data_IF_532988440569
#
_entry.id   IF_532988440569
#
_cell.length_a   1.000
_cell.length_b   1.000
_cell.length_c   1.000
_cell.angle_alpha   90.00
_cell.angle_beta   90.00
_cell.angle_gamma   90.00
#
_symmetry.space_group_name_H-M   'P 1'
#
loop_
_entity.id
_entity.type
_entity.pdbx_description
1 polymer ?
#
# COMPACT_ATOMS: atom_id res chain seq x y z
N UNK A 1 33.95 -21.71 -19.66
CA UNK A 1 33.04 -21.00 -19.81
C UNK A 1 32.18 -21.38 -18.80
N UNK A 2 32.19 -20.75 -17.61
CA UNK A 2 30.93 -20.86 -16.95
C UNK A 2 29.87 -20.23 -16.86
N UNK A 3 28.60 -20.57 -17.39
CA UNK A 3 27.32 -20.09 -17.31
C UNK A 3 27.23 -19.41 -15.68
N UNK A 4 27.12 -17.99 -15.90
CA UNK A 4 26.53 -17.45 -14.80
C UNK A 4 25.34 -17.70 -14.98
N UNK A 5 25.05 -18.97 -13.78
CA UNK A 5 23.57 -18.68 -13.32
C UNK A 5 23.08 -17.10 -12.87
N UNK A 6 22.27 -16.31 -13.43
CA UNK A 6 22.00 -15.18 -13.20
C UNK A 6 21.32 -15.38 -11.80
N UNK A 7 21.97 -15.39 -10.63
CA UNK A 7 21.49 -15.39 -9.48
C UNK A 7 19.98 -14.94 -9.05
N UNK A 8 18.99 -15.43 -8.85
CA UNK A 8 17.67 -14.26 -8.52
C UNK A 8 18.43 -14.04 -7.62
N UNK A 9 17.81 -12.30 -7.60
CA UNK A 9 18.05 -11.18 -6.97
C UNK A 9 17.45 -11.63 -5.46
N UNK A 10 18.63 -11.48 -4.47
CA UNK A 10 18.21 -11.78 -2.75
C UNK A 10 17.49 -10.91 -2.59
N UNK A 11 15.74 -10.28 -2.91
CA UNK A 11 15.56 -9.26 -2.21
C UNK A 11 15.37 -9.55 -0.64
N UNK A 12 15.55 -8.63 -0.08
CA UNK A 12 15.36 -8.45 1.44
C UNK A 12 14.35 -7.21 2.28
N UNK A 13 13.33 -7.39 2.75
CA UNK A 13 12.42 -6.44 2.72
C UNK A 13 12.53 -6.30 4.63
N UNK A 14 12.56 -4.93 5.12
CA UNK A 14 12.32 -4.91 6.40
C UNK A 14 11.07 -4.00 6.44
N UNK A 15 10.05 -4.93 6.62
CA UNK A 15 8.64 -4.43 6.85
C UNK A 15 7.70 -4.48 8.66
N UNK A 16 7.79 -2.72 8.31
CA UNK A 16 7.49 -2.09 9.94
C UNK A 16 6.09 -1.37 9.96
N UNK A 17 5.03 -1.93 10.20
CA UNK A 17 3.86 -2.06 10.05
C UNK A 17 3.11 -2.88 11.55
N UNK A 18 1.55 -3.01 11.93
CA UNK A 18 0.98 -3.18 12.37
C UNK A 18 0.41 -5.16 12.68
N UNK A 19 0.32 -5.82 13.28
CA UNK A 19 -0.14 -6.97 13.42
C UNK A 19 -0.87 -7.45 14.12
N UNK A 20 -1.82 -8.73 13.38
CA UNK A 20 -3.14 -9.41 14.00
C UNK A 20 -3.23 -10.25 14.71
N UNK A 21 -3.77 -11.04 15.67
CA UNK A 21 -3.74 -13.03 15.63
C UNK A 21 -4.21 -13.31 14.70
N UNK A 22 -5.41 -12.62 14.61
CA UNK A 22 -6.59 -12.93 13.91
C UNK A 22 -7.29 -12.20 12.52
N UNK A 23 -7.00 -12.54 11.58
CA UNK A 23 -7.23 -11.59 10.07
C UNK A 23 -5.88 -10.82 8.75
N UNK A 24 -6.39 -10.28 8.59
CA UNK A 24 -5.68 -10.25 7.31
C UNK A 24 -5.48 -8.46 7.45
N UNK A 25 -4.42 -7.53 8.32
CA UNK A 25 -3.84 -6.23 8.35
C UNK A 25 -2.17 -6.53 8.85
N UNK A 26 -1.56 -5.35 8.22
CA UNK A 26 -0.32 -4.92 8.27
C UNK A 26 0.95 -5.78 7.77
N UNK A 27 1.45 -6.26 8.71
CA UNK A 27 2.69 -7.24 8.58
C UNK A 27 1.72 -8.79 8.02
N UNK A 28 0.45 -8.99 8.56
CA UNK A 28 0.02 -10.19 8.34
C UNK A 28 -0.69 -10.73 6.95
N UNK A 29 -1.06 -8.82 7.02
CA UNK A 29 -1.54 -8.92 5.23
C UNK A 29 -0.34 -8.75 3.86
N UNK A 30 0.95 -8.18 4.27
CA UNK A 30 2.02 -7.73 3.83
C UNK A 30 2.65 -8.95 3.68
N UNK A 31 3.07 -9.74 4.56
CA UNK A 31 4.65 -10.79 4.61
C UNK A 31 3.87 -11.93 3.46
N UNK A 32 2.84 -12.55 4.18
CA UNK A 32 2.36 -13.38 2.47
C UNK A 32 2.53 -13.44 1.09
N UNK A 33 1.98 -12.21 0.70
CA UNK A 33 2.50 -11.74 -0.47
C UNK A 33 3.87 -11.65 -1.25
N UNK A 34 4.70 -11.06 -0.25
CA UNK A 34 5.93 -10.66 -0.36
C UNK A 34 6.41 -12.17 -0.37
N UNK A 35 6.46 -13.19 0.29
CA UNK A 35 7.19 -14.31 0.14
C UNK A 35 6.59 -15.19 -0.73
N UNK A 36 5.58 -15.44 -1.31
CA UNK A 36 5.01 -15.91 -2.43
C UNK A 36 5.72 -15.41 -3.45
N UNK A 37 6.27 -14.24 -3.72
CA UNK A 37 6.80 -13.33 -4.86
C UNK A 37 8.20 -13.50 -4.82
N UNK A 38 8.99 -14.10 -3.84
CA UNK A 38 10.70 -14.39 -3.64
C UNK A 38 11.33 -13.46 -2.61
N UNK A 39 10.67 -12.74 -1.50
CA UNK A 39 10.95 -11.80 -0.76
C UNK A 39 11.80 -12.46 0.17
N UNK A 40 12.65 -12.44 0.91
CA UNK A 40 12.96 -12.44 2.49
C UNK A 40 12.45 -11.33 3.36
N UNK A 41 11.62 -11.58 3.99
CA UNK A 41 10.92 -10.44 4.99
C UNK A 41 11.06 -10.82 6.46
N UNK A 42 11.74 -9.22 7.04
CA UNK A 42 11.69 -9.49 8.42
C UNK A 42 10.95 -8.32 8.63
N UNK A 43 9.86 -8.87 9.53
CA UNK A 43 8.94 -8.16 10.06
C UNK A 43 8.89 -7.37 11.42
N UNK A 44 8.81 -6.09 11.59
CA UNK A 44 8.89 -5.45 13.04
C UNK A 44 7.37 -5.00 12.99
N UNK A 45 6.69 -5.85 14.19
CA UNK A 45 5.19 -5.46 14.26
C UNK A 45 5.32 -3.89 15.23
N UNK A 46 4.63 -3.15 14.94
CA UNK A 46 4.36 -1.68 15.77
C UNK A 46 3.29 -1.87 17.19
N UNK A 47 2.55 -2.91 16.16
CA UNK A 47 1.77 -2.83 17.69
C UNK A 47 1.45 -5.05 17.65
N UNK A 48 0.41 -5.64 18.64
CA UNK A 48 -0.07 -6.87 18.21
C UNK A 48 -1.25 -6.96 19.36
N UNK A 49 -2.06 -7.02 17.99
CA UNK A 49 -3.81 -7.27 18.28
C UNK A 49 -4.33 -9.14 18.16
N UNK A 50 -5.40 -8.85 19.10
CA UNK A 50 -5.86 -10.01 19.03
C UNK A 50 -6.58 -9.85 17.49
N UNK A 51 -7.16 -8.91 16.53
CA UNK A 51 -7.95 -8.69 15.36
C UNK A 51 -7.72 -7.11 15.43
N UNK A 52 -8.00 -6.64 14.13
CA UNK A 52 -8.62 -5.33 13.31
C UNK A 52 -9.19 -5.48 14.30
N UNK A 53 -9.21 -3.56 14.56
CA UNK A 53 -10.17 -2.36 15.43
C UNK A 53 -11.66 -2.35 14.35
N UNK A 54 -11.79 -3.17 13.54
CA UNK A 54 -13.54 -2.98 13.15
C UNK A 54 -14.15 -4.03 13.60
N UNK A 55 -13.29 -5.18 14.46
CA UNK A 55 -14.41 -6.42 15.63
C UNK A 55 -15.09 -4.98 16.34
N UNK A 56 -15.71 -5.94 17.08
CA UNK A 56 -17.04 -5.25 18.15
C UNK A 56 -15.62 -5.45 19.65
N UNK A 57 -14.58 -6.10 19.57
CA UNK A 57 -13.63 -5.95 20.24
C UNK A 57 -12.02 -6.77 20.16
N UNK A 58 -11.96 -5.73 20.54
CA UNK A 58 -10.07 -6.43 20.73
C UNK A 58 -9.02 -6.05 21.13
N UNK A 59 -7.87 -6.36 21.81
CA UNK A 59 -6.99 -6.44 22.80
C UNK A 59 -5.83 -6.39 22.21
N UNK A 60 -4.76 -5.99 22.56
CA UNK A 60 -3.46 -6.59 22.45
C UNK A 60 -2.53 -5.01 22.90
N UNK A 61 -1.27 -5.41 22.87
CA UNK A 61 -0.29 -4.78 23.18
C UNK A 61 0.32 -3.60 21.40
N UNK A 62 0.87 -2.22 22.23
CA UNK A 62 1.54 -1.34 21.32
C UNK A 62 3.11 -1.17 21.52
N UNK A 63 3.91 -1.16 20.84
CA UNK A 63 5.07 -1.12 20.72
C UNK A 63 5.37 0.80 21.29
N UNK A 64 6.23 1.20 21.93
CA UNK A 64 6.85 2.46 22.20
C UNK A 64 7.76 2.64 21.28
N UNK A 65 8.48 4.25 21.09
CA UNK A 65 9.59 4.26 20.40
C UNK A 65 10.93 3.73 21.22
N UNK A 66 11.26 3.42 21.96
CA UNK A 66 11.78 3.03 22.64
C UNK A 66 12.18 0.86 22.30
N UNK A 67 11.24 0.34 22.27
CA UNK A 67 11.16 -0.71 22.06
C UNK A 67 11.49 -1.06 19.94
N UNK A 68 10.76 -0.05 19.30
CA UNK A 68 11.56 -0.28 18.01
C UNK A 68 13.06 -0.19 17.94
N UNK A 69 13.27 0.75 18.85
CA UNK A 69 14.96 1.62 18.36
C UNK A 69 15.56 0.21 19.05
N UNK A 70 15.17 -0.64 19.82
CA UNK A 70 15.94 -1.79 20.79
C UNK A 70 16.29 -3.05 19.79
N UNK A 71 14.70 -3.68 19.31
CA UNK A 71 14.96 -4.08 17.86
C UNK A 71 15.99 -3.96 16.48
N UNK A 72 16.09 -3.15 16.16
CA UNK A 72 16.63 -2.33 15.16
C UNK A 72 18.10 -2.19 15.88
N UNK A 73 18.35 -1.83 17.12
CA UNK A 73 19.88 -1.87 17.68
C UNK A 73 20.58 -2.99 17.39
N UNK A 74 19.44 -3.77 17.71
CA UNK A 74 19.69 -5.42 17.62
C UNK A 74 20.46 -6.15 16.21
N UNK A 75 19.51 -5.65 15.12
CA UNK A 75 19.26 -5.63 13.84
C UNK A 75 21.05 -5.34 13.14
N UNK A 76 21.31 -4.12 13.87
CA UNK A 76 22.92 -3.26 13.76
C UNK A 76 23.79 -3.86 14.17
N UNK A 77 23.65 -4.76 15.80
CA UNK A 77 24.80 -5.32 16.10
C UNK A 77 25.17 -6.62 16.28
N UNK A 78 24.01 -7.26 15.37
CA UNK A 78 24.58 -8.37 14.46
C UNK A 78 25.18 -8.42 13.01
N UNK A 79 24.96 -7.13 12.70
CA UNK A 79 25.86 -6.48 11.36
C UNK A 79 24.30 -7.10 9.89
N UNK A 80 23.00 -6.88 10.42
CA UNK A 80 22.17 -7.96 9.55
C UNK A 80 21.52 -6.38 8.82
N UNK A 81 21.96 -4.86 9.03
CA UNK A 81 20.87 -3.90 8.35
C UNK A 81 21.78 -3.69 6.84
N UNK A 82 22.53 -4.21 6.65
CA UNK A 82 23.51 -3.92 5.25
C UNK A 82 22.78 -4.75 4.00
N UNK A 83 21.95 -5.89 4.39
CA UNK A 83 21.09 -6.67 3.85
C UNK A 83 19.60 -6.72 3.20
N UNK A 84 19.12 -5.24 3.68
CA UNK A 84 18.37 -4.72 3.37
C UNK A 84 18.16 -4.05 1.50
N UNK A 85 17.41 -4.61 1.08
CA UNK A 85 17.05 -4.17 0.30
C UNK A 85 15.99 -3.00 0.03
N UNK A 86 15.03 -3.40 0.59
CA UNK A 86 13.34 -2.21 0.51
C UNK A 86 13.06 -2.12 1.95
N UNK A 87 12.51 -1.06 2.15
CA UNK A 87 12.16 -0.73 3.51
C UNK A 87 10.45 -0.45 3.32
N UNK A 88 9.29 -0.85 3.66
CA UNK A 88 7.96 -0.86 3.78
C UNK A 88 7.18 -0.10 5.44
N UNK A 89 7.03 0.45 4.90
CA UNK A 89 6.32 1.36 6.23
C UNK A 89 4.59 1.13 5.96
N UNK A 90 4.02 0.92 6.94
CA UNK A 90 2.29 0.69 6.79
C UNK A 90 1.83 1.34 8.19
N UNK A 91 0.87 1.01 8.92
CA UNK A 91 -0.03 1.39 9.92
C UNK A 91 1.51 1.39 11.13
N UNK A 92 1.96 3.10 11.81
CA UNK A 92 2.72 2.75 13.16
C UNK A 92 2.19 3.52 14.23
N UNK A 93 0.93 4.36 14.07
CA UNK A 93 0.38 4.65 15.15
C UNK A 93 0.48 5.88 15.84
N UNK A 94 1.26 5.85 16.33
CA UNK A 94 2.03 7.43 16.60
C UNK A 94 3.54 8.22 16.22
N UNK A 95 3.11 9.26 16.19
CA UNK A 95 4.62 10.27 16.57
C UNK A 95 5.98 10.21 16.53
N UNK A 96 6.60 9.37 17.50
CA UNK A 96 7.50 8.90 18.34
C UNK A 96 7.85 7.82 17.89
N UNK A 97 7.30 6.87 16.98
CA UNK A 97 7.49 5.88 16.64
C UNK A 97 8.43 5.91 15.13
N UNK A 98 7.09 6.76 14.35
CA UNK A 98 7.78 7.45 13.05
C UNK A 98 8.44 8.69 12.76
N UNK A 99 8.94 8.85 13.85
CA UNK A 99 10.51 10.02 14.12
C UNK A 99 11.46 8.86 13.99
N UNK A 100 11.33 7.63 15.22
CA UNK A 100 12.35 6.39 15.42
C UNK A 100 12.42 5.96 13.89
N UNK A 101 11.69 5.44 12.81
CA UNK A 101 11.68 5.03 11.72
C UNK A 101 12.44 5.84 10.82
N UNK A 102 12.04 7.47 10.96
CA UNK A 102 12.73 8.30 10.02
C UNK A 102 14.02 7.82 9.85
N UNK A 103 14.53 8.09 11.45
CA UNK A 103 16.10 7.61 11.73
C UNK A 103 17.03 6.48 11.03
N UNK A 104 15.85 5.63 11.48
CA UNK A 104 16.09 3.78 10.83
C UNK A 104 16.57 3.98 8.84
N UNK A 105 15.39 4.63 8.31
CA UNK A 105 15.73 4.47 7.11
C UNK A 105 16.73 5.50 6.60
N UNK A 106 17.18 6.91 6.90
CA UNK A 106 18.29 7.54 6.51
C UNK A 106 19.53 6.83 7.01
N UNK A 107 19.42 6.08 8.14
CA UNK A 107 20.75 4.69 8.34
C UNK A 107 20.56 3.83 7.67
N UNK A 108 19.52 3.33 7.13
CA UNK A 108 19.72 2.16 6.06
C UNK A 108 19.98 2.91 4.57
N UNK A 109 19.79 3.81 4.57
CA UNK A 109 19.83 4.66 2.81
C UNK A 109 21.56 5.19 3.02
N UNK A 110 21.44 4.93 3.96
CA UNK A 110 23.38 5.42 4.33
C UNK A 110 24.48 4.39 4.03
N UNK A 111 23.48 3.12 4.87
CA UNK A 111 24.30 1.39 4.45
C UNK A 111 24.17 1.32 2.80
N UNK A 112 22.82 1.26 2.31
CA UNK A 112 22.70 1.05 1.08
C UNK A 112 21.66 1.86 0.16
N UNK A 113 22.93 2.91 -0.62
CA UNK A 113 22.51 4.25 -1.45
C UNK A 113 20.89 3.47 -2.49
N UNK A 114 21.30 2.38 -2.67
CA UNK A 114 20.43 1.97 -3.87
C UNK A 114 19.31 1.04 -2.65
N UNK A 115 18.79 1.06 -1.11
CA UNK A 115 17.65 0.93 -1.06
C UNK A 115 16.21 1.78 -1.79
N UNK A 116 14.99 0.40 -1.66
CA UNK A 116 13.97 1.28 -2.05
C UNK A 116 13.30 1.47 -0.89
N UNK A 117 12.45 2.80 -0.68
CA UNK A 117 11.74 2.34 0.51
C UNK A 117 10.23 3.48 0.15
N UNK A 118 9.56 2.45 0.14
CA UNK A 118 7.74 2.21 0.03
C UNK A 118 7.39 2.93 1.25
N UNK A 119 6.90 3.97 1.22
CA UNK A 119 5.85 4.37 2.29
C UNK A 119 4.17 4.81 2.17
N UNK A 120 3.32 4.11 2.70
CA UNK A 120 2.30 3.64 3.01
C UNK A 120 2.07 4.90 3.80
N UNK A 121 1.00 5.90 3.49
CA UNK A 121 0.85 7.05 4.44
C UNK A 121 -0.44 6.93 5.52
N UNK A 122 -0.32 5.79 6.19
CA UNK A 122 -1.57 5.30 6.44
C UNK A 122 -1.92 6.44 7.71
N UNK A 123 -2.97 7.23 7.10
CA UNK A 123 -3.45 7.94 8.52
C UNK A 123 -4.76 8.04 8.63
N UNK A 124 -5.75 7.59 7.73
CA UNK A 124 -6.87 7.92 7.81
C UNK A 124 -7.64 7.39 6.93
N UNK A 125 -9.00 7.09 6.65
CA UNK A 125 -10.10 6.79 5.36
C UNK A 125 -11.18 7.65 5.47
N UNK A 126 -11.63 7.96 4.43
CA UNK A 126 -12.98 8.55 4.04
C UNK A 126 -12.63 10.17 4.63
N UNK A 127 -13.35 10.46 5.29
CA UNK A 127 -13.00 12.75 6.09
C UNK A 127 -12.79 12.02 7.40
N UNK A 128 -12.25 11.29 8.13
CA UNK A 128 -11.46 11.44 9.31
C UNK A 128 -9.84 10.58 9.38
N UNK A 129 -9.28 11.50 10.10
CA UNK A 129 -7.49 10.69 10.98
C UNK A 129 -8.20 9.99 12.19
N UNK A 130 -7.65 8.51 11.79
CA UNK A 130 -7.16 7.61 12.47
C UNK A 130 -6.01 7.79 13.65
N UNK A 131 -5.10 8.82 13.30
CA UNK A 131 -3.61 9.00 13.94
C UNK A 131 -3.40 10.13 14.51
N UNK A 132 -3.13 11.01 15.73
CA UNK A 132 -2.58 12.53 16.03
C UNK A 132 -2.36 13.10 14.71
N UNK A 133 -2.52 14.31 14.91
CA UNK A 133 -3.06 15.50 13.60
C UNK A 133 -1.26 15.73 12.98
N UNK A 134 -0.60 15.90 14.70
CA UNK A 134 0.89 16.32 14.51
C UNK A 134 1.76 15.30 14.02
N UNK A 135 1.02 14.30 13.28
CA UNK A 135 1.67 13.18 12.71
C UNK A 135 1.93 13.69 10.85
N UNK A 136 1.12 14.58 10.12
CA UNK A 136 0.93 14.92 9.00
C UNK A 136 2.49 15.95 8.41
N UNK A 137 3.02 16.74 9.60
CA UNK A 137 3.55 17.18 9.47
C UNK A 137 5.00 16.23 8.99
N UNK A 138 5.21 15.07 9.52
CA UNK A 138 6.18 14.20 9.81
C UNK A 138 6.32 13.10 8.70
N UNK A 139 5.21 12.85 8.30
CA UNK A 139 4.55 12.18 6.96
C UNK A 139 5.36 13.52 5.48
N UNK A 140 4.99 14.53 5.73
CA UNK A 140 5.04 15.25 4.65
C UNK A 140 7.25 14.89 4.43
N UNK A 141 7.96 15.10 5.99
CA UNK A 141 9.27 15.00 5.81
C UNK A 141 10.09 13.35 5.28
N UNK A 142 9.07 12.83 6.13
CA UNK A 142 9.78 11.36 5.34
C UNK A 142 9.52 11.11 3.98
N UNK A 143 8.56 11.52 3.10
CA UNK A 143 8.55 11.55 1.38
C UNK A 143 9.69 12.28 1.27
N UNK A 144 10.59 12.47 1.25
CA UNK A 144 12.24 12.98 1.32
C UNK A 144 12.76 12.17 0.89
N UNK A 145 12.15 11.04 1.74
CA UNK A 145 13.39 9.56 1.60
C UNK A 145 12.33 8.31 1.50
N UNK A 146 11.47 8.41 0.97
CA UNK A 146 10.10 7.73 0.14
C UNK A 146 10.61 7.68 -1.24
N UNK A 147 11.24 6.37 -1.83
CA UNK A 147 11.04 6.19 -3.35
C UNK A 147 9.37 6.26 -3.70
N UNK A 148 9.02 5.73 -3.11
CA UNK A 148 7.78 5.69 -3.73
C UNK A 148 6.35 5.72 -2.07
N UNK A 149 5.24 6.54 -2.81
CA UNK A 149 4.29 6.58 -1.88
C UNK A 149 2.94 6.17 -2.26
N UNK A 150 2.24 5.82 -0.86
CA UNK A 150 0.69 5.22 -1.73
C UNK A 150 -0.47 5.23 -0.69
N UNK A 151 -0.92 6.80 -0.55
CA UNK A 151 -1.62 7.07 0.10
C UNK A 151 -2.75 7.26 -0.80
N UNK A 152 -4.09 7.09 0.18
CA UNK A 152 -5.67 7.12 -0.72
C UNK A 152 -6.07 8.38 -0.79
N UNK A 153 -6.89 8.57 -1.39
CA UNK A 153 -7.57 10.22 -1.92
C UNK A 153 -7.47 11.08 -0.48
N UNK A 154 -7.81 10.59 0.68
CA UNK A 154 -8.00 11.72 2.02
C UNK A 154 -6.80 11.94 2.28
N UNK A 155 -5.57 10.54 2.35
CA UNK A 155 -4.54 10.93 2.82
C UNK A 155 -3.61 11.83 2.15
N UNK A 156 -3.94 11.82 0.40
CA UNK A 156 -3.10 12.92 -0.76
C UNK A 156 -3.85 13.94 -0.27
N UNK A 157 -5.01 14.25 0.14
CA UNK A 157 -6.09 15.78 0.17
C UNK A 157 -5.17 16.14 1.60
N UNK A 158 -4.73 15.33 2.57
CA UNK A 158 -4.07 15.85 3.92
C UNK A 158 -3.01 16.51 3.85
N UNK A 159 -2.19 15.54 2.97
CA UNK A 159 -1.15 15.74 2.68
C UNK A 159 -0.44 17.32 1.75
N UNK A 160 -1.33 17.43 1.26
CA UNK A 160 -0.87 18.47 0.11
C UNK A 160 -2.35 19.29 0.32
N UNK A 161 -3.18 19.55 1.15
CA UNK A 161 -3.95 20.54 1.55
C UNK A 161 -4.84 21.55 0.75
N UNK A 162 -5.21 20.13 -0.34
CA UNK A 162 -5.87 20.43 -1.81
C UNK A 162 -6.83 18.89 -2.16
N UNK A 163 -8.11 19.72 -1.97
CA UNK A 163 -9.03 18.85 -2.58
C UNK A 163 -9.00 18.06 -4.10
N UNK A 164 -9.50 16.96 -3.77
CA UNK A 164 -9.49 16.32 -5.22
C UNK A 164 -10.98 16.04 -5.73
N UNK A 165 -11.75 17.14 -6.39
CA UNK A 165 -12.95 16.78 -7.27
C UNK A 165 -13.22 16.30 -8.64
N UNK A 166 -11.86 16.65 -9.32
CA UNK A 166 -11.78 16.03 -10.65
C UNK A 166 -10.46 15.71 -10.92
N UNK A 167 -10.11 15.00 -11.93
CA UNK A 167 -9.45 13.95 -13.07
C UNK A 167 -8.10 15.08 -12.62
N UNK A 168 -8.39 16.76 -13.09
CA UNK A 168 -7.16 17.66 -13.19
C UNK A 168 -6.55 17.67 -12.04
N UNK A 169 -7.14 17.85 -10.52
CA UNK A 169 -6.88 18.18 -9.59
C UNK A 169 -6.60 17.08 -8.86
N UNK A 170 -6.61 15.85 -9.06
CA UNK A 170 -6.17 14.58 -8.39
C UNK A 170 -4.50 14.49 -9.57
N UNK A 171 -4.33 15.11 -10.48
CA UNK A 171 -3.00 15.15 -11.19
C UNK A 171 -1.97 16.14 -10.61
N UNK A 172 -2.71 17.20 -10.32
CA UNK A 172 -1.99 17.96 -9.88
C UNK A 172 -1.44 18.10 -8.19
N UNK A 173 -2.53 17.24 -7.55
CA UNK A 173 -2.24 16.91 -6.09
C UNK A 173 -1.11 15.65 -6.04
N UNK A 174 -0.89 14.71 -7.63
CA UNK A 174 0.22 13.98 -7.35
C UNK A 174 1.86 14.76 -7.59
N UNK A 175 1.42 16.39 -8.62
CA UNK A 175 2.56 16.72 -8.56
C UNK A 175 3.15 17.48 -7.47
N UNK A 176 2.10 17.74 -7.06
CA UNK A 176 2.49 17.93 -4.76
C UNK A 176 2.89 17.48 -4.29
N UNK A 177 2.62 16.29 -4.15
CA UNK A 177 3.24 15.37 -3.65
C UNK A 177 4.41 15.01 -4.24
N UNK A 178 5.52 14.99 -5.43
CA UNK A 178 6.38 15.16 -5.71
C UNK A 178 7.35 16.20 -5.14
N UNK A 179 6.87 17.51 -5.32
CA UNK A 179 6.94 18.29 -4.38
C UNK A 179 7.69 18.31 -3.38
N UNK A 180 6.82 17.31 -2.38
CA UNK A 180 7.22 16.89 -0.97
C UNK A 180 8.64 15.85 -0.79
N UNK A 181 8.80 15.65 -1.99
CA UNK A 181 10.59 14.57 -2.25
C UNK A 181 9.96 13.45 -3.02
N UNK A 182 8.89 12.45 -3.12
CA UNK A 182 8.92 11.06 -3.70
C UNK A 182 8.71 11.28 -5.28
N UNK A 183 9.77 10.51 -6.05
CA UNK A 183 9.65 10.47 -7.49
C UNK A 183 8.83 9.67 -7.28
N UNK A 184 7.73 8.76 -6.90
CA UNK A 184 7.12 7.73 -7.50
C UNK A 184 5.42 7.88 -6.24
N UNK A 185 4.59 8.13 -7.20
CA UNK A 185 3.49 8.48 -6.01
C UNK A 185 2.01 7.62 -6.88
N UNK A 186 1.09 6.82 -6.18
CA UNK A 186 -0.40 6.12 -6.14
C UNK A 186 -0.76 6.29 -4.81
N UNK A 187 -1.94 7.17 -5.44
CA UNK A 187 -2.66 7.06 -4.98
C UNK A 187 -3.91 6.06 -5.24
N UNK A 188 -4.01 5.20 -4.12
CA UNK A 188 -4.18 3.95 -4.53
C UNK A 188 -5.86 3.68 -4.61
N UNK A 189 -6.63 5.12 -4.03
CA UNK A 189 -8.34 4.98 -4.33
C UNK A 189 -8.38 6.38 -4.70
N UNK A 190 -9.23 6.71 -5.55
CA UNK A 190 -9.78 8.12 -5.46
C UNK A 190 -11.30 8.11 -5.71
N UNK A 191 -12.21 8.62 -6.03
CA UNK A 191 -13.07 9.27 -6.74
C UNK A 191 -13.50 10.20 -7.28
N UNK A 192 -14.14 10.06 -8.31
CA UNK A 192 -14.43 11.05 -9.73
C UNK A 192 -15.54 11.26 -10.06
N UNK A 193 -15.57 12.15 -10.36
CA UNK A 193 -17.25 12.44 -11.40
C UNK A 193 -17.68 11.95 -13.05
N UNK A 194 -18.05 11.09 -13.31
CA UNK A 194 -18.04 9.96 -14.45
C UNK A 194 -17.60 10.96 -15.34
N UNK A 195 -18.21 11.88 -15.67
CA UNK A 195 -17.97 12.89 -16.65
C UNK A 195 -16.34 13.64 -16.52
N UNK A 196 -15.72 13.42 -15.67
CA UNK A 196 -14.13 13.62 -15.63
C UNK A 196 -13.46 12.38 -15.95
N UNK A 197 -13.49 11.37 -16.15
CA UNK A 197 -13.46 10.26 -16.53
C UNK A 197 -12.95 9.90 -17.93
N UNK A 198 -11.76 9.04 -18.52
CA UNK A 198 -11.76 9.35 -19.82
C UNK A 198 -12.42 8.28 -20.66
N UNK A 199 -12.97 8.22 -21.86
CA UNK A 199 -14.13 7.45 -22.63
C UNK A 199 -12.93 5.83 -22.29
N UNK A 200 -12.12 5.88 -22.77
CA UNK A 200 -11.36 4.73 -22.65
C UNK A 200 -10.68 4.12 -21.44
N UNK A 201 -11.00 4.47 -20.64
CA UNK A 201 -10.82 3.60 -19.26
C UNK A 201 -12.40 3.77 -18.62
N UNK A 202 -13.24 3.83 -19.04
CA UNK A 202 -14.61 3.88 -18.26
C UNK A 202 -14.81 2.10 -18.39
N UNK A 203 -15.35 1.36 -17.74
CA UNK A 203 -15.82 0.06 -17.40
C UNK A 203 -17.67 0.14 -17.67
N UNK A 204 -18.29 -1.38 -18.51
CA UNK A 204 -19.59 -1.05 -18.32
C UNK A 204 -20.43 -1.08 -16.79
N UNK A 205 -19.24 -1.44 -16.17
CA UNK A 205 -20.26 -1.17 -14.48
C UNK A 205 -19.62 0.05 -14.23
N UNK A 206 -18.98 1.08 -14.80
CA UNK A 206 -18.79 2.44 -14.20
C UNK A 206 -19.61 3.59 -13.99
N UNK A 207 -19.77 4.48 -12.85
CA UNK A 207 -20.56 4.66 -12.02
C UNK A 207 -20.21 5.57 -11.12
N UNK A 208 -21.20 6.43 -10.46
CA UNK A 208 -20.53 7.84 -9.82
C UNK A 208 -20.05 7.02 -8.53
N UNK A 209 -20.49 6.17 -8.12
CA UNK A 209 -19.82 5.43 -7.18
C UNK A 209 -18.43 4.43 -7.37
N UNK A 210 -18.10 4.49 -8.85
CA UNK A 210 -16.83 3.84 -8.97
C UNK A 210 -15.48 4.38 -8.60
N UNK A 211 -14.09 3.41 -8.16
CA UNK A 211 -13.27 4.10 -7.45
C UNK A 211 -12.11 3.45 -8.53
N UNK A 212 -10.84 4.72 -8.59
CA UNK A 212 -10.21 4.56 -9.80
C UNK A 212 -8.65 4.42 -8.57
N UNK A 213 -7.65 4.41 -9.37
CA UNK A 213 -5.73 4.35 -8.60
C UNK A 213 -5.26 5.16 -10.04
N UNK A 214 -4.60 6.22 -8.98
CA UNK A 214 -3.39 7.62 -9.86
C UNK A 214 -2.65 6.44 -9.45
N UNK A 215 -1.73 6.24 -10.70
CA UNK A 215 0.00 6.17 -10.72
C UNK A 215 0.83 7.58 -11.56
N UNK A 216 1.75 7.97 -10.73
CA UNK A 216 2.34 9.02 -11.05
C UNK A 216 3.81 9.13 -10.65
N UNK A 217 4.70 9.15 -12.13
CA UNK A 217 6.34 8.81 -11.84
C UNK A 217 6.44 10.08 -12.20
N UNK A 218 8.04 10.75 -11.54
CA UNK A 218 8.71 11.49 -12.04
C UNK A 218 9.65 10.66 -13.49
N UNK A 219 10.13 11.50 -14.06
CA UNK A 219 11.16 10.98 -15.07
C UNK A 219 12.09 11.68 -15.51
N UNK A 220 13.29 11.39 -15.63
CA UNK A 220 14.54 12.19 -15.22
C UNK A 220 14.56 13.63 -16.12
N UNK A 221 13.83 14.03 -17.14
CA UNK A 221 14.15 15.31 -17.76
C UNK A 221 13.01 16.72 -16.18
N UNK A 222 12.32 15.83 -15.11
CA UNK A 222 11.55 16.33 -14.53
C UNK A 222 10.14 16.74 -14.86
N UNK A 223 9.79 16.25 -16.06
CA UNK A 223 8.36 15.74 -16.51
C UNK A 223 7.51 14.51 -15.72
N UNK A 224 6.06 14.73 -15.39
CA UNK A 224 5.62 13.57 -14.89
C UNK A 224 5.00 12.85 -15.76
N UNK A 225 5.02 11.01 -15.98
CA UNK A 225 3.84 10.50 -16.48
C UNK A 225 3.27 10.14 -15.57
N UNK A 226 1.92 10.75 -16.03
CA UNK A 226 0.46 9.92 -15.16
C UNK A 226 -0.47 8.96 -15.72
N UNK A 227 -0.90 7.92 -15.16
CA UNK A 227 -1.84 7.04 -15.67
C UNK A 227 -2.83 7.09 -14.25
N UNK A 228 -4.45 6.55 -15.00
CA UNK A 228 -5.81 6.64 -14.58
C UNK A 228 -5.77 5.19 -14.88
N UNK A 229 -5.71 4.50 -13.38
CA UNK A 229 -6.06 2.91 -13.68
C UNK A 229 -7.92 2.71 -13.57
N UNK A 230 -8.57 2.09 -14.03
CA UNK A 230 -10.01 2.08 -13.31
C UNK A 230 -9.94 0.26 -13.63
N UNK A 231 -10.91 0.02 -12.41
CA UNK A 231 -11.23 -1.65 -11.49
C UNK A 231 -12.53 -1.70 -11.35
N UNK A 232 -13.18 -2.86 -11.37
CA UNK A 232 -14.41 -3.40 -10.85
C UNK A 232 -14.26 -3.00 -9.29
N UNK A 233 -15.53 -2.00 -9.04
CA UNK A 233 -15.78 -2.60 -7.55
C UNK A 233 -16.43 -2.79 -7.14
N UNK A 234 -16.24 -3.77 -5.59
CA UNK A 234 -17.06 -4.54 -5.01
C UNK A 234 -17.42 -3.55 -3.77
N UNK A 235 -18.92 -3.68 -3.89
CA UNK A 235 -19.97 -3.09 -2.17
C UNK A 235 -19.64 -3.83 -0.77
N UNK A 236 -18.97 -3.57 -0.02
CA UNK A 236 -18.90 -4.52 1.23
C UNK A 236 -17.69 -3.74 2.17
N UNK A 237 -17.50 -4.43 3.39
CA UNK A 237 -16.74 -3.69 4.37
C UNK A 237 -15.25 -4.54 3.91
N UNK A 238 -13.97 -4.19 3.79
CA UNK A 238 -12.95 -4.51 3.57
C UNK A 238 -11.93 -4.32 4.88
N UNK A 239 -11.14 -4.61 5.04
CA UNK A 239 -9.74 -4.45 5.45
C UNK A 239 -8.37 -5.13 5.01
N UNK A 240 -7.20 -4.27 5.49
CA UNK A 240 -6.20 -4.38 4.92
C UNK A 240 -6.05 -4.61 3.61
N UNK A 241 -6.68 -4.26 2.90
CA UNK A 241 -6.25 -3.62 1.23
C UNK A 241 -5.55 -3.28 1.37
N UNK A 242 -5.11 -1.63 1.84
CA UNK A 242 -4.07 -1.01 1.72
C UNK A 242 -2.80 -2.02 1.82
N UNK A 243 -2.40 -2.59 3.40
CA UNK A 243 -1.38 -2.92 3.24
C UNK A 243 -0.92 -4.15 2.30
N UNK A 244 -1.73 -4.88 1.42
CA UNK A 244 -1.50 -5.98 0.77
C UNK A 244 -1.43 -5.42 -0.44
N UNK A 245 -2.11 -4.14 -1.23
CA UNK A 245 -1.54 -2.90 -2.13
C UNK A 245 -0.34 -2.60 -1.76
N UNK A 246 0.06 -1.94 -0.49
CA UNK A 246 1.44 -1.64 -0.90
C UNK A 246 2.83 -2.96 -0.45
N UNK A 247 2.34 -4.17 -0.34
CA UNK A 247 3.06 -5.19 -0.29
C UNK A 247 3.66 -5.92 -1.46
N UNK A 248 2.46 -5.75 -2.60
CA UNK A 248 2.12 -6.11 -4.06
C UNK A 248 3.08 -4.79 -4.98
N UNK A 249 2.87 -3.85 -4.12
CA UNK A 249 3.79 -2.98 -4.63
C UNK A 249 5.30 -2.63 -4.86
N UNK A 250 5.83 -2.95 -3.69
CA UNK A 250 7.51 -2.89 -3.08
C UNK A 250 7.74 -4.80 -4.28
N UNK A 251 6.91 -5.49 -4.45
CA UNK A 251 7.39 -6.52 -5.07
C UNK A 251 7.50 -6.71 -6.46
N UNK A 252 6.49 -5.82 -7.17
CA UNK A 252 6.30 -5.48 -8.65
C UNK A 252 7.29 -4.21 -9.03
N UNK A 253 7.77 -3.29 -8.26
CA UNK A 253 8.13 -2.01 -8.34
C UNK A 253 9.48 -2.24 -8.26
N UNK A 254 10.03 -3.35 -7.28
CA UNK A 254 11.22 -4.00 -7.61
C UNK A 254 12.24 -4.30 -8.75
N UNK A 255 11.22 -4.94 -9.31
CA UNK A 255 11.66 -5.54 -10.95
C UNK A 255 11.86 -5.14 -11.39
N UNK A 256 13.26 -4.43 -11.95
CA UNK A 256 13.59 -3.70 -12.88
C UNK A 256 13.05 -3.70 -14.20
N UNK A 257 12.17 -4.36 -15.01
CA UNK A 257 11.64 -4.20 -16.21
C UNK A 257 10.11 -3.26 -15.81
N UNK A 258 9.89 -3.32 -14.46
CA UNK A 258 8.46 -2.24 -14.75
C UNK A 258 9.13 -1.37 -14.30
N UNK A 259 8.02 -0.10 -15.20
CA UNK A 259 8.04 0.93 -14.63
C UNK A 259 6.81 0.99 -13.76
N UNK A 260 6.71 2.31 -13.30
CA UNK A 260 5.70 2.41 -11.99
C UNK A 260 4.10 1.70 -12.87
N UNK A 261 3.88 2.48 -13.68
CA UNK A 261 2.39 1.72 -13.99
C UNK A 261 2.48 0.53 -14.40
N UNK A 262 3.18 -0.18 -14.69
CA UNK A 262 3.35 -1.67 -14.84
C UNK A 262 2.86 -2.35 -13.81
N UNK A 263 4.34 -1.91 -12.62
CA UNK A 263 3.70 -2.41 -11.13
C UNK A 263 2.65 -2.19 -10.50
N UNK A 264 1.66 -1.15 -10.83
CA UNK A 264 0.80 -1.17 -10.40
C UNK A 264 -0.21 -1.31 -10.82
N UNK A 265 -0.19 -1.82 -12.08
CA UNK A 265 -1.45 -2.12 -13.10
C UNK A 265 -1.41 -3.62 -12.67
N UNK A 266 -0.18 -4.48 -12.43
CA UNK A 266 0.17 -5.72 -11.53
C UNK A 266 -1.10 -5.75 -10.48
N UNK A 267 -0.79 -5.03 -9.28
CA UNK A 267 -1.13 -4.59 -8.20
C UNK A 267 -2.62 -4.89 -8.14
N UNK A 268 -3.16 -3.97 -8.75
CA UNK A 268 -4.42 -4.48 -9.19
C UNK A 268 -5.45 -4.97 -10.09
N UNK A 269 -4.89 -5.93 -10.31
CA UNK A 269 -5.13 -7.15 -11.10
C UNK A 269 -5.38 -8.36 -9.82
N UNK A 270 -4.28 -8.58 -8.81
CA UNK A 270 -4.14 -9.10 -7.76
C UNK A 270 -5.37 -8.64 -6.91
N UNK A 271 -5.29 -7.65 -6.54
CA UNK A 271 -6.25 -7.14 -5.42
C UNK A 271 -7.55 -7.21 -5.62
N UNK A 272 -7.87 -6.70 -6.63
CA UNK A 272 -8.69 -6.45 -7.29
C UNK A 272 -9.81 -8.11 -7.21
N UNK A 273 -8.45 -9.45 -7.97
CA UNK A 273 -9.37 -10.28 -7.71
C UNK A 273 -9.29 -10.97 -6.39
N UNK A 274 -8.34 -10.75 -5.65
CA UNK A 274 -8.65 -11.14 -4.13
C UNK A 274 -10.19 -10.60 -3.18
N UNK A 275 -10.28 -9.34 -3.73
CA UNK A 275 -11.33 -8.27 -3.37
C UNK A 275 -12.58 -9.16 -3.65
N UNK A 276 -12.56 -9.35 -5.14
CA UNK A 276 -13.85 -10.05 -6.08
C UNK A 276 -14.37 -11.22 -4.94
N UNK A 277 -13.07 -12.05 -4.51
CA UNK A 277 -13.27 -13.90 -4.25
C UNK A 277 -14.06 -13.04 -2.45
N UNK A 278 -13.25 -12.41 -2.21
CA UNK A 278 -13.50 -12.10 -0.54
C UNK A 278 -14.91 -11.78 -0.68
N UNK A 279 -15.48 -10.67 -1.42
CA UNK A 279 -17.22 -9.93 -1.88
C UNK A 279 -18.03 -11.31 -2.37
N UNK A 280 -17.45 -12.16 -2.85
CA UNK A 280 -18.37 -13.48 -3.33
C UNK A 280 -18.96 -14.77 -2.03
N UNK A 281 -17.28 -14.24 -1.31
CA UNK A 281 -17.75 -15.32 -0.21
C UNK A 281 -18.15 -14.67 1.22
N UNK A 282 -18.52 -12.94 1.42
CA UNK A 282 -19.09 -12.14 1.88
C UNK A 282 -20.21 -12.19 1.57
N UNK A 283 -21.08 -12.30 0.42
CA UNK A 283 -22.38 -12.23 -0.07
C UNK A 283 -22.89 -14.06 0.07
N UNK A 284 -22.13 -14.98 0.06
CA UNK A 284 -22.89 -16.44 0.58
C UNK A 284 -23.03 -16.46 1.75
N UNK A 285 -22.33 -16.11 2.97
CA UNK A 285 -22.35 -15.90 3.95
C UNK A 285 -22.98 -15.31 5.07
N UNK A 286 -23.28 -13.57 4.42
CA UNK A 286 -23.79 -12.89 4.86
C UNK A 286 -25.07 -11.95 4.51
N UNK A 287 -25.54 -12.84 3.52
CA UNK A 287 -26.68 -12.51 2.50
C UNK A 287 -26.88 -11.17 2.43
N UNK A 288 -25.69 -10.15 1.47
CA UNK A 288 -25.65 -9.13 1.23
C UNK A 288 -25.52 -8.07 2.40
N UNK A 289 -24.34 -7.45 2.21
CA UNK A 289 -23.90 -6.40 2.99
C UNK A 289 -23.03 -4.78 2.35
N UNK A 290 -23.87 -3.86 2.51
CA UNK A 290 -23.07 -2.65 2.41
C UNK A 290 -22.51 -1.82 3.42
N UNK A 291 -22.23 -2.52 4.72
CA UNK A 291 -21.65 -1.12 5.56
C UNK A 291 -21.17 -2.53 6.55
N UNK A 292 -20.33 -1.56 7.33
CA UNK A 292 -19.21 -2.97 8.35
C UNK A 292 -20.37 -3.49 9.24
N UNK A 293 -20.37 -4.91 9.66
CA UNK A 293 -21.13 -5.57 10.42
C UNK A 293 -21.31 -5.27 12.27
N UNK A 294 -22.01 -5.27 12.38
CA UNK A 294 -22.08 -5.39 14.54
C UNK A 294 -21.41 -6.28 15.14
N UNK A 295 -21.46 -7.41 14.19
CA UNK A 295 -21.51 -8.74 14.97
C UNK A 295 -19.96 -9.41 14.43
N UNK A 296 -18.87 -9.95 15.41
CA UNK A 296 -17.98 -10.55 14.98
C UNK A 296 -17.76 -11.67 13.64
N UNK A 297 -18.60 -12.96 13.76
CA UNK A 297 -18.69 -13.37 13.32
C UNK A 297 -18.88 -12.99 11.94
N UNK A 298 -19.96 -11.93 11.81
CA UNK A 298 -20.11 -11.14 10.08
C UNK A 298 -18.78 -10.49 9.87
N UNK A 299 -18.19 -9.82 10.57
CA UNK A 299 -16.99 -9.31 10.43
C UNK A 299 -16.06 -9.90 10.02
N UNK A 300 -15.82 -10.87 10.63
CA UNK A 300 -14.96 -12.50 10.41
C UNK A 300 -15.29 -12.73 9.19
N UNK A 301 -16.38 -13.11 8.49
CA UNK A 301 -16.36 -13.24 7.19
C UNK A 301 -15.79 -11.93 6.13
N UNK A 302 -15.86 -10.86 6.48
CA UNK A 302 -15.20 -9.56 5.80
C UNK A 302 -13.33 -9.57 5.27
N UNK A 303 -13.18 -10.73 6.28
CA UNK A 303 -11.46 -11.05 6.16
C UNK A 303 -11.04 -11.38 4.89
N UNK A 304 -9.96 -10.29 4.57
CA UNK A 304 -9.49 -10.98 2.65
C UNK A 304 -8.91 -12.48 2.56
N UNK A 305 -9.47 -13.08 1.81
CA UNK A 305 -9.42 -14.05 1.10
C UNK A 305 -7.88 -14.53 0.88
N UNK A 306 -6.95 -14.23 1.84
CA UNK A 306 -5.84 -14.00 1.14
C UNK A 306 -4.64 -14.94 0.99
N UNK A 307 -4.35 -16.12 1.74
CA UNK A 307 -4.27 -17.74 1.18
C UNK A 307 -5.25 -18.05 -0.22
N UNK A 308 -6.39 -18.07 -0.01
CA UNK A 308 -6.78 -18.69 -1.58
C UNK A 308 -6.53 -17.68 -2.31
N UNK A 309 -6.16 -16.27 -2.33
CA UNK A 309 -5.88 -15.06 -3.12
C UNK A 309 -3.92 -15.79 -4.08
N UNK A 310 -3.43 -17.10 -3.38
CA UNK A 310 -2.03 -17.32 -3.62
C UNK A 310 -1.75 -16.84 -5.28
N UNK A 311 -3.10 -17.07 -5.95
CA UNK A 311 -3.21 -17.57 -7.67
C UNK A 311 -2.36 -16.08 -8.30
N UNK A 312 -3.79 -15.76 -7.24
CA UNK A 312 -3.88 -13.97 -7.74
C UNK A 312 -2.81 -13.20 -7.80
N UNK A 313 -1.86 -13.45 -6.51
CA UNK A 313 -0.76 -12.67 -6.00
C UNK A 313 0.49 -13.14 -7.07
N UNK A 314 1.00 -14.44 -7.54
CA UNK A 314 1.69 -14.93 -8.10
C UNK A 314 1.21 -14.77 -9.94
N UNK A 315 0.11 -14.28 -10.48
CA UNK A 315 -0.24 -14.92 -11.62
C UNK A 315 -1.07 -13.59 -12.11
N UNK A 316 -0.80 -12.04 -11.91
CA UNK A 316 -2.03 -11.11 -12.14
C UNK A 316 -1.85 -10.92 -13.19
N UNK A 317 -1.69 -10.97 -13.99
CA UNK A 317 -1.64 -11.25 -15.76
C UNK A 317 -3.15 -12.09 -15.76
N UNK A 318 -3.28 -13.06 -15.41
CA UNK A 318 -4.56 -13.86 -15.08
C UNK A 318 -5.79 -13.03 -14.93
N UNK A 319 -5.65 -12.05 -14.91
CA UNK A 319 -7.13 -11.40 -13.94
C UNK A 319 -7.11 -9.71 -14.70
N UNK A 320 -6.71 -9.39 -15.60
CA UNK A 320 -6.46 -7.78 -16.44
C UNK A 320 -7.40 -7.85 -17.43
N UNK A 321 -8.25 -8.91 -17.60
CA UNK A 321 -9.17 -8.79 -18.60
C UNK A 321 -10.45 -7.22 -18.25
N UNK A 322 -10.96 -7.16 -17.47
CA UNK A 322 -11.66 -5.88 -16.95
C UNK A 322 -11.08 -4.27 -16.49
N UNK A 323 -9.75 -4.74 -16.31
CA UNK A 323 -8.84 -3.69 -15.65
C UNK A 323 -8.41 -2.71 -17.04
N UNK A 324 -8.46 -1.30 -17.04
CA UNK A 324 -8.33 -0.52 -18.04
C UNK A 324 -7.55 0.53 -17.49
N UNK A 325 -6.35 1.11 -18.00
CA UNK A 325 -5.30 2.12 -17.69
C UNK A 325 -5.27 3.20 -19.20
N UNK A 326 -5.27 4.51 -18.78
CA UNK A 326 -4.84 5.35 -19.95
C UNK A 326 -4.25 6.14 -19.04
N UNK A 327 -3.21 6.79 -19.72
CA UNK A 327 -2.53 7.79 -19.83
C UNK A 327 -2.90 9.25 -19.85
N UNK A 328 -2.75 10.05 -18.62
CA UNK A 328 -3.46 11.58 -18.23
C UNK A 328 -2.86 12.59 -18.43
N UNK A 329 -1.90 12.59 -18.23
CA UNK A 329 -1.24 13.73 -18.50
C UNK A 329 0.51 13.69 -19.24
N UNK A 330 0.98 14.70 -19.68
CA UNK A 330 2.35 14.59 -20.30
C UNK A 330 3.19 15.95 -19.27
#
# INVERSE_FOLDING_TARGET
>A
MTTTHDEEPNYRVLSIQSHTVSGYCGNKAAVFPLQTLGFDVDNLNTVQFSNHTGYPSWTGSRMNAQDVQELFDGLEKNDLIGEYTHVLTGYIGNFAILETIQNMVKKLKAVNPDLIYLCDTVMGDGDALYVAPEIVPLYRHIMQYADVVTPNQFEAETLTETKITSLEEACQVAKKLHSLGSPNVVITTLSLPLKDVPIEVQLETSSEESLYCLSSQQINDGTTEQYLIAFPTYEGYFTGTGDLFSSLAVAHFARKENSLIEAVFKVICSVNAITKNTYLYQQKKNNSMKNKPDAANLVHNCELRLIQGKKEIEHPELFKDVIKKVKVSV
#
